data_IF_422233370708
#
_entry.id   IF_422233370708
#
_cell.length_a   1.000
_cell.length_b   1.000
_cell.length_c   1.000
_cell.angle_alpha   90.00
_cell.angle_beta   90.00
_cell.angle_gamma   90.00
#
_symmetry.space_group_name_H-M   'P 1'
#
loop_
_entity.id
_entity.type
_entity.pdbx_description
1 polymer ?
#
# COMPACT_ATOMS: atom_id res chain seq x y z
N UNK A 1 13.06 29.95 -5.09
CA UNK A 1 12.01 29.28 -4.79
C UNK A 1 10.95 29.97 -3.65
N UNK A 2 11.98 30.04 -2.93
CA UNK A 2 12.24 31.14 -1.47
C UNK A 2 11.30 32.36 -1.67
N UNK A 3 11.66 33.60 -2.44
CA UNK A 3 11.44 34.63 -2.90
C UNK A 3 9.97 34.51 -3.16
N UNK A 4 9.79 33.34 -4.16
CA UNK A 4 7.91 33.61 -4.85
C UNK A 4 7.03 33.89 -3.60
N UNK A 5 7.55 32.51 -2.64
CA UNK A 5 6.61 32.04 -1.39
C UNK A 5 6.06 33.41 -0.80
N UNK A 6 7.76 34.47 -0.71
CA UNK A 6 7.29 35.71 0.40
C UNK A 6 6.14 36.60 -0.23
N UNK A 7 6.53 37.14 -1.57
CA UNK A 7 5.55 37.76 -2.19
C UNK A 7 4.00 37.83 -2.37
N UNK A 8 3.30 36.21 -2.42
CA UNK A 8 1.95 35.88 -1.71
C UNK A 8 1.45 36.68 -0.63
N UNK A 9 2.50 36.54 0.41
CA UNK A 9 2.06 37.23 1.63
C UNK A 9 2.00 37.90 1.97
N UNK A 10 2.73 39.77 1.27
CA UNK A 10 2.58 40.44 1.26
C UNK A 10 1.39 41.36 0.59
N UNK A 11 0.28 40.88 -0.08
CA UNK A 11 -0.91 41.54 -0.72
C UNK A 11 -0.89 41.81 -2.08
N UNK A 12 0.18 41.24 -2.83
CA UNK A 12 -0.17 41.58 -4.20
C UNK A 12 -0.65 40.36 -4.90
N UNK A 13 -2.08 40.17 -4.98
CA UNK A 13 -3.35 39.76 -5.77
C UNK A 13 -2.70 39.38 -6.97
N UNK A 14 -1.92 39.16 -8.04
CA UNK A 14 -2.19 38.64 -9.60
C UNK A 14 -3.36 37.29 -9.57
N UNK A 15 -4.12 37.49 -9.98
CA UNK A 15 -5.34 36.64 -10.01
C UNK A 15 -4.79 35.73 -10.87
N UNK A 16 -4.47 34.31 -10.43
CA UNK A 16 -4.03 33.38 -11.02
C UNK A 16 -5.02 32.32 -11.00
N UNK A 17 -5.83 32.04 -11.90
CA UNK A 17 -6.43 30.67 -12.54
C UNK A 17 -5.98 29.75 -12.54
N UNK A 18 -5.79 28.89 -11.12
CA UNK A 18 -4.71 27.80 -11.22
C UNK A 18 -5.84 26.57 -10.70
N UNK A 19 -6.47 26.52 -12.34
CA UNK A 19 -7.19 25.03 -12.58
C UNK A 19 -6.23 24.10 -12.43
N UNK A 20 -5.47 23.38 -11.50
CA UNK A 20 -5.14 22.26 -11.37
C UNK A 20 -5.76 21.13 -11.65
N UNK A 21 -6.90 20.87 -12.56
CA UNK A 21 -7.44 19.61 -13.07
C UNK A 21 -6.56 18.31 -12.76
N UNK A 22 -5.52 17.95 -11.92
CA UNK A 22 -4.97 17.06 -12.38
C UNK A 22 -5.51 15.82 -12.44
N UNK A 23 -5.90 14.63 -13.88
CA UNK A 23 -6.37 13.51 -13.81
C UNK A 23 -5.88 12.70 -12.49
N UNK A 24 -6.63 12.26 -11.91
CA UNK A 24 -6.81 11.58 -10.64
C UNK A 24 -6.15 10.40 -11.13
N UNK A 25 -4.74 9.66 -10.76
CA UNK A 25 -4.35 8.81 -11.31
C UNK A 25 -5.10 7.39 -11.25
N UNK A 26 -5.00 6.77 -11.76
CA UNK A 26 -5.98 5.43 -12.14
C UNK A 26 -5.24 4.31 -10.54
N UNK A 27 -6.17 4.62 -9.79
CA UNK A 27 -5.95 3.38 -8.68
C UNK A 27 -5.27 2.29 -9.43
N UNK A 28 -4.13 1.61 -9.33
CA UNK A 28 -3.21 0.68 -9.16
C UNK A 28 -4.38 -0.61 -9.29
N UNK A 29 -4.78 -1.67 -9.89
CA UNK A 29 -5.18 -2.64 -9.53
C UNK A 29 -4.31 -3.87 -9.55
N UNK A 30 -4.55 -5.10 -8.84
CA UNK A 30 -4.23 -6.05 -9.04
C UNK A 30 -4.61 -7.24 -10.20
N UNK A 31 -3.47 -7.79 -11.22
CA UNK A 31 -3.85 -7.96 -12.19
C UNK A 31 -4.53 -9.72 -11.50
N UNK A 32 -5.23 -10.72 -12.51
CA UNK A 32 -5.79 -11.22 -12.37
C UNK A 32 -5.10 -12.49 -11.85
N UNK A 33 -4.08 -12.69 -12.02
CA UNK A 33 -3.01 -13.91 -11.59
C UNK A 33 -2.88 -13.55 -9.98
N UNK A 34 -2.35 -12.04 -9.76
CA UNK A 34 -2.45 -11.77 -8.34
C UNK A 34 -3.55 -11.99 -6.98
N UNK A 35 -5.00 -11.57 -7.36
CA UNK A 35 -6.22 -11.94 -7.27
C UNK A 35 -6.10 -13.54 -7.23
N UNK A 36 -6.00 -14.02 -7.71
CA UNK A 36 -5.93 -15.81 -8.00
C UNK A 36 -5.75 -16.13 -6.75
N UNK A 37 -4.14 -16.03 -6.81
CA UNK A 37 -3.31 -16.14 -5.67
C UNK A 37 -3.94 -16.35 -4.10
N UNK A 38 -4.47 -14.76 -3.99
CA UNK A 38 -5.00 -14.51 -2.82
C UNK A 38 -6.43 -15.36 -2.43
N UNK A 39 -6.86 -15.26 -3.46
CA UNK A 39 -8.13 -16.07 -3.23
C UNK A 39 -8.16 -17.43 -3.16
N UNK A 40 -7.03 -17.99 -3.55
CA UNK A 40 -6.90 -19.74 -3.40
C UNK A 40 -6.15 -20.03 -2.23
N UNK A 41 -5.08 -19.08 -1.96
CA UNK A 41 -4.85 -19.50 -0.39
C UNK A 41 -4.83 -18.81 1.17
N UNK A 42 -5.94 -17.81 0.84
CA UNK A 42 -6.43 -17.03 2.17
C UNK A 42 -8.13 -17.35 2.09
N UNK A 43 -8.40 -17.38 3.46
CA UNK A 43 -9.85 -17.07 3.41
C UNK A 43 -10.37 -16.26 3.04
N UNK A 44 -11.89 -16.13 2.76
CA UNK A 44 -12.78 -15.13 2.38
C UNK A 44 -12.64 -13.48 3.32
N UNK A 45 -12.48 -14.05 4.82
CA UNK A 45 -12.90 -12.97 5.93
C UNK A 45 -11.29 -12.22 5.87
N UNK A 46 -11.08 -12.49 5.02
CA UNK A 46 -10.02 -11.73 4.85
C UNK A 46 -9.54 -10.94 3.38
N UNK A 47 -9.95 -11.21 2.58
CA UNK A 47 -9.94 -10.99 1.22
C UNK A 47 -9.72 -9.22 0.81
N UNK A 48 -11.01 -8.98 1.64
CA UNK A 48 -10.92 -7.40 1.58
C UNK A 48 -9.18 -6.51 1.96
N UNK A 49 -9.29 -6.88 3.00
CA UNK A 49 -8.11 -6.44 3.98
C UNK A 49 -6.92 -6.47 2.61
N UNK A 50 -6.58 -7.53 2.47
CA UNK A 50 -5.14 -8.22 1.35
C UNK A 50 -5.67 -7.34 0.36
N UNK A 51 -6.86 -7.45 -0.30
CA UNK A 51 -6.66 -6.60 -1.52
C UNK A 51 -6.56 -5.15 -1.43
N UNK A 52 -7.10 -4.54 -0.49
CA UNK A 52 -6.66 -2.96 -0.31
C UNK A 52 -5.12 -2.81 -0.42
N UNK A 53 -4.17 -3.78 0.74
CA UNK A 53 -2.75 -3.87 0.96
C UNK A 53 -2.26 -4.22 -0.53
N UNK A 54 -2.35 -4.35 -1.82
CA UNK A 54 -2.00 -5.17 -2.89
C UNK A 54 -1.99 -3.95 -3.43
N UNK A 55 -3.59 -3.40 -3.59
CA UNK A 55 -3.62 -2.22 -4.89
C UNK A 55 -2.55 -0.97 -4.36
N UNK A 56 -2.15 -0.70 -2.59
CA UNK A 56 -1.20 -0.01 -2.20
C UNK A 56 0.65 -0.47 -2.66
N UNK A 57 0.65 -1.71 -2.42
CA UNK A 57 1.77 -1.94 -3.05
C UNK A 57 2.13 -2.44 -4.06
N UNK A 58 1.38 -2.23 -5.73
CA UNK A 58 1.27 -2.57 -6.94
C UNK A 58 1.50 -0.48 -7.38
N UNK A 59 0.57 0.06 -6.66
CA UNK A 59 0.63 1.32 -6.52
C UNK A 59 2.30 2.02 -6.36
N UNK A 60 3.05 1.22 -5.17
CA UNK A 60 4.22 1.76 -4.48
C UNK A 60 5.37 1.01 -5.47
N UNK A 61 5.41 -0.08 -6.47
CA UNK A 61 6.30 -1.08 -7.00
C UNK A 61 5.60 -1.35 -8.40
N UNK A 62 5.20 -2.60 -7.65
CA UNK A 62 4.55 -3.68 -9.24
C UNK A 62 3.90 -4.84 -8.24
N UNK A 63 3.35 -5.86 -9.36
CA UNK A 63 2.87 -7.08 -8.63
C UNK A 63 4.14 -8.21 -7.80
N UNK A 64 5.11 -8.10 -8.32
CA UNK A 64 5.93 -9.13 -7.17
C UNK A 64 6.24 -8.72 -5.86
N UNK A 65 5.78 -7.08 -5.95
CA UNK A 65 5.89 -6.87 -4.63
C UNK A 65 4.57 -6.93 -3.52
N UNK A 66 3.18 -7.54 -4.23
CA UNK A 66 2.36 -7.56 -4.06
C UNK A 66 1.90 -9.01 -3.16
N UNK A 67 3.05 -10.47 -4.14
CA UNK A 67 3.66 -11.32 -3.92
C UNK A 67 4.09 -11.68 -2.85
N UNK A 68 5.36 -11.12 -2.91
CA UNK A 68 5.78 -11.16 -1.35
C UNK A 68 5.14 -10.27 -0.36
N UNK A 69 4.16 -9.91 -0.53
CA UNK A 69 3.24 -9.23 0.71
C UNK A 69 2.22 -10.29 0.95
N UNK A 70 1.82 -11.50 0.40
CA UNK A 70 0.82 -12.53 0.14
C UNK A 70 1.77 -13.57 0.96
N UNK A 71 2.75 -14.01 0.44
CA UNK A 71 3.51 -14.87 1.01
C UNK A 71 4.30 -14.66 2.43
N UNK A 72 4.67 -13.43 2.62
CA UNK A 72 4.58 -12.95 4.19
C UNK A 72 3.61 -13.43 5.47
N UNK A 73 2.44 -13.09 4.81
CA UNK A 73 0.98 -13.55 5.71
C UNK A 73 0.58 -14.97 5.74
N UNK A 74 1.13 -15.93 4.78
CA UNK A 74 0.92 -17.40 4.89
C UNK A 74 1.52 -17.55 6.37
N UNK A 75 2.78 -17.54 6.88
CA UNK A 75 3.38 -17.93 7.67
C UNK A 75 2.09 -17.52 9.27
N UNK A 76 1.85 -15.95 9.07
CA UNK A 76 0.73 -15.42 9.46
C UNK A 76 -1.20 -16.22 10.37
N UNK A 77 -0.99 -16.43 8.44
CA UNK A 77 -2.30 -17.55 8.86
C UNK A 77 -2.38 -18.82 8.93
N UNK A 78 -1.28 -19.41 8.63
CA UNK A 78 -0.81 -20.60 9.35
C UNK A 78 -1.04 -20.42 11.12
N UNK A 79 -0.12 -19.06 11.59
CA UNK A 79 -0.36 -19.52 13.28
C UNK A 79 -1.66 -18.65 13.59
N UNK A 80 -2.97 -18.19 12.74
CA UNK A 80 -4.41 -17.73 13.13
C UNK A 80 -4.98 -19.25 13.16
N UNK A 81 -4.75 -19.57 12.20
CA UNK A 81 -5.65 -20.91 12.37
C UNK A 81 -5.00 -22.07 13.16
N UNK A 82 -3.77 -22.30 13.78
CA UNK A 82 -3.56 -22.55 15.06
C UNK A 82 -4.19 -22.69 15.88
N UNK A 83 -4.68 -21.15 16.47
CA UNK A 83 -4.97 -20.30 17.44
C UNK A 83 -6.23 -20.35 17.16
N UNK A 84 -6.96 -21.38 16.49
CA UNK A 84 -8.29 -20.97 16.65
C UNK A 84 -8.98 -19.64 15.48
N UNK A 85 -8.51 -19.18 14.25
CA UNK A 85 -8.39 -17.75 13.71
C UNK A 85 -10.05 -18.06 12.72
N UNK A 86 -10.55 -19.19 12.52
CA UNK A 86 -11.57 -19.40 12.15
C UNK A 86 -13.20 -18.60 12.73
N UNK A 87 -12.98 -18.80 14.77
CA UNK A 87 -13.94 -17.82 15.25
C UNK A 87 -13.69 -17.01 15.38
N UNK A 88 -12.45 -16.22 14.95
CA UNK A 88 -12.30 -14.80 14.67
C UNK A 88 -12.37 -14.07 14.25
N UNK A 89 -12.58 -14.38 13.13
CA UNK A 89 -12.86 -13.81 11.37
C UNK A 89 -11.35 -13.94 11.15
N UNK A 90 -10.04 -14.58 11.78
CA UNK A 90 -8.43 -14.43 11.23
C UNK A 90 -8.17 -12.61 11.86
N UNK A 91 -8.69 -12.51 12.57
CA UNK A 91 -7.96 -11.12 13.54
C UNK A 91 -6.60 -11.18 13.14
N UNK A 92 -6.07 -11.79 13.82
CA UNK A 92 -4.26 -11.81 13.73
C UNK A 92 -4.01 -11.46 11.91
N UNK A 93 -4.29 -12.16 11.10
CA UNK A 93 -3.92 -12.34 9.81
C UNK A 93 -4.68 -10.53 9.04
N UNK A 94 -5.92 -10.28 9.47
CA UNK A 94 -6.76 -9.16 9.43
C UNK A 94 -5.62 -7.64 10.00
N UNK A 95 -5.28 -8.30 10.80
CA UNK A 95 -4.13 -6.67 11.78
C UNK A 95 -2.90 -6.45 11.00
N UNK A 96 -2.17 -7.77 10.78
CA UNK A 96 -1.17 -8.00 10.34
C UNK A 96 -1.03 -7.06 8.93
N UNK A 97 -1.84 -7.69 8.44
CA UNK A 97 -2.24 -7.10 6.84
C UNK A 97 -1.81 -5.55 6.72
N UNK A 98 -2.41 -4.72 7.49
CA UNK A 98 -2.62 -3.90 7.99
C UNK A 98 -1.33 -2.79 7.89
N UNK A 99 -0.35 -3.67 8.92
CA UNK A 99 0.68 -2.97 9.26
C UNK A 99 1.92 -3.01 8.65
N UNK A 100 2.02 -4.53 7.87
CA UNK A 100 2.69 -5.54 6.54
C UNK A 100 3.23 -4.05 5.68
N UNK A 101 1.92 -4.27 4.95
CA UNK A 101 1.91 -2.86 3.63
C UNK A 101 2.75 -1.90 4.26
N UNK A 102 2.40 -1.48 5.10
CA UNK A 102 3.03 -0.06 5.54
C UNK A 102 4.42 -0.11 6.00
N UNK A 103 4.71 -1.27 6.62
CA UNK A 103 6.49 -1.75 7.15
C UNK A 103 6.82 -1.89 5.56
N UNK A 104 6.67 -2.81 4.76
CA UNK A 104 7.25 -2.92 3.49
C UNK A 104 7.11 -1.52 2.39
N UNK A 105 6.42 -0.80 2.49
CA UNK A 105 6.60 0.49 1.70
C UNK A 105 7.44 1.79 2.73
N UNK A 106 7.63 1.35 3.69
CA UNK A 106 8.45 2.37 4.42
C UNK A 106 9.78 1.98 4.15
N UNK A 107 10.11 0.62 4.50
CA UNK A 107 11.62 0.12 4.56
C UNK A 107 11.95 0.29 3.88
N UNK A 108 11.39 -0.05 2.18
CA UNK A 108 12.04 -0.22 1.15
C UNK A 108 12.49 1.67 0.36
N UNK A 109 11.80 2.44 1.02
CA UNK A 109 12.44 3.92 0.98
C UNK A 109 13.52 4.12 1.61
N UNK A 110 13.35 4.02 2.68
CA UNK A 110 15.28 4.02 3.40
C UNK A 110 16.08 3.20 2.30
N UNK A 111 15.45 1.92 2.11
CA UNK A 111 17.21 0.94 1.55
C UNK A 111 17.06 1.60 0.37
N UNK A 112 16.43 2.62 -0.32
CA UNK A 112 16.73 2.85 -2.10
C UNK A 112 17.23 3.95 -1.66
N UNK A 113 17.30 4.65 -0.70
CA UNK A 113 18.15 5.96 -0.29
C UNK A 113 19.79 5.64 -0.40
N UNK A 114 19.84 4.64 0.15
CA UNK A 114 21.31 4.17 1.04
C UNK A 114 21.44 3.21 -0.84
N UNK A 115 21.23 2.83 -1.41
CA UNK A 115 21.10 2.97 -2.79
C UNK A 115 21.61 3.85 -3.80
N UNK A 116 21.04 5.26 -3.25
CA UNK A 116 21.49 6.27 -4.26
C UNK A 116 22.80 7.24 -3.68
N UNK A 117 23.31 7.02 -2.88
CA UNK A 117 24.61 7.25 -1.97
C UNK A 117 25.85 6.49 -1.93
N UNK A 118 26.08 5.85 -2.83
CA UNK A 118 27.61 4.37 -3.07
C UNK A 118 27.84 5.72 -4.59
#
# INVERSE_FOLDING_TARGET
GFDLGFAIAAGETTDIPVTVTSPTPARAQPTAKILAMMENAFPPDVHEVLRRGMERLIDFQDDTYAQAYLDRLQSVLETDRGNGGENRGYALTRDTARWLVRLMAYDDIIRVADLKTR
#
